data_IF_065480203733
#
_entry.id   IF_065480203733
#
_cell.length_a   1.000
_cell.length_b   1.000
_cell.length_c   1.000
_cell.angle_alpha   90.00
_cell.angle_beta   90.00
_cell.angle_gamma   90.00
#
_symmetry.space_group_name_H-M   'P 1'
#
loop_
_entity.id
_entity.type
_entity.pdbx_description
1 polymer ?
#
# COMPACT_ATOMS: atom_id res chain seq x y z
N UNK A 1 -10.39 -6.36 5.01
CA UNK A 1 -8.89 -6.27 6.09
C UNK A 1 -9.00 -5.13 7.19
N UNK A 2 -9.20 -4.20 6.80
CA UNK A 2 -8.66 -2.59 7.69
C UNK A 2 -9.79 -2.71 8.63
N UNK A 3 -10.91 -3.72 8.70
CA UNK A 3 -12.16 -3.07 10.17
C UNK A 3 -11.40 -4.42 11.41
N UNK A 4 -10.90 -5.97 10.44
CA UNK A 4 -10.39 -6.77 11.14
C UNK A 4 -9.30 -6.24 12.35
N UNK A 5 -8.60 -5.26 11.97
CA UNK A 5 -7.65 -4.55 12.51
C UNK A 5 -7.99 -3.29 13.25
N UNK A 6 -9.02 -3.00 13.35
CA UNK A 6 -9.79 -1.95 14.21
C UNK A 6 -9.48 -2.27 15.96
N UNK A 7 -10.57 -3.57 15.97
CA UNK A 7 -11.02 -3.68 17.71
C UNK A 7 -9.28 -3.88 18.31
N UNK A 8 -8.73 -5.71 17.67
CA UNK A 8 -7.28 -5.35 18.04
C UNK A 8 -6.46 -4.28 18.54
N UNK A 9 -6.26 -3.44 17.81
CA UNK A 9 -5.58 -2.16 18.10
C UNK A 9 -5.97 -1.29 19.05
N UNK A 10 -7.28 -1.02 19.02
CA UNK A 10 -7.84 -0.43 20.31
C UNK A 10 -7.28 -1.09 21.38
N UNK A 11 -7.91 -2.38 21.27
CA UNK A 11 -7.50 -3.48 23.03
C UNK A 11 -5.92 -3.35 23.22
N UNK A 12 -5.26 -3.34 22.09
CA UNK A 12 -3.54 -3.07 22.51
C UNK A 12 -3.66 -0.94 23.20
N UNK A 13 -4.23 -0.77 23.15
CA UNK A 13 -4.52 0.48 23.79
C UNK A 13 -3.61 2.07 22.80
N UNK A 14 -4.31 1.48 21.17
CA UNK A 14 -3.53 2.80 20.18
C UNK A 14 -4.67 3.02 19.65
N UNK A 15 -4.92 4.69 19.93
CA UNK A 15 -5.43 5.67 19.27
C UNK A 15 -5.31 5.70 17.66
N UNK A 16 -6.50 5.60 16.74
CA UNK A 16 -6.35 5.11 15.41
C UNK A 16 -7.19 5.84 14.69
N UNK A 17 -7.53 5.79 13.33
CA UNK A 17 -7.88 6.63 12.61
C UNK A 17 -8.08 6.04 11.52
N UNK A 18 -8.97 5.76 10.52
CA UNK A 18 -9.07 5.35 9.01
C UNK A 18 -9.40 6.31 8.00
N UNK A 19 -9.39 5.42 6.86
CA UNK A 19 -8.61 6.34 5.34
C UNK A 19 -9.01 5.47 4.79
N UNK A 20 -10.39 5.42 4.32
CA UNK A 20 -11.05 4.25 3.07
C UNK A 20 -11.75 5.21 2.13
N UNK A 21 -11.55 4.23 0.46
CA UNK A 21 -12.58 4.92 -0.65
C UNK A 21 -13.62 5.37 -0.42
N UNK A 22 -14.73 5.29 0.76
CA UNK A 22 -16.32 5.53 1.11
C UNK A 22 -15.85 6.84 1.62
N UNK A 23 -14.92 7.04 2.37
CA UNK A 23 -14.44 8.66 2.26
C UNK A 23 -14.95 10.00 1.46
N UNK A 24 -15.31 11.60 1.57
CA UNK A 24 -15.37 12.40 1.04
C UNK A 24 -14.24 13.17 1.02
N UNK A 25 -13.90 13.64 0.74
CA UNK A 25 -12.70 14.49 0.15
C UNK A 25 -12.48 15.28 1.03
N UNK A 26 -13.23 16.14 1.95
CA UNK A 26 -13.36 16.79 3.17
C UNK A 26 -13.20 15.71 4.24
N UNK A 27 -13.54 14.72 4.39
CA UNK A 27 -13.42 14.10 5.41
C UNK A 27 -12.09 13.27 5.70
N UNK A 28 -12.02 12.56 4.51
CA UNK A 28 -9.97 12.60 4.47
C UNK A 28 -9.01 13.52 4.66
N UNK A 29 -9.11 14.94 4.12
CA UNK A 29 -8.17 15.72 4.79
C UNK A 29 -8.65 16.58 6.28
N UNK A 30 -9.59 16.29 6.78
CA UNK A 30 -9.76 15.96 8.09
C UNK A 30 -9.12 14.96 8.99
N UNK A 31 -8.96 13.31 8.54
CA UNK A 31 -8.25 12.53 9.38
C UNK A 31 -6.91 12.68 8.78
N UNK A 32 -6.61 13.02 7.92
CA UNK A 32 -4.98 13.47 7.85
C UNK A 32 -4.48 14.44 8.61
N UNK A 33 -5.39 15.85 8.54
CA UNK A 33 -4.64 16.58 9.53
C UNK A 33 -4.86 16.11 10.72
N UNK A 34 -5.55 15.48 11.25
CA UNK A 34 -5.94 14.47 12.80
C UNK A 34 -4.65 13.91 13.14
N UNK A 35 -3.95 13.21 11.96
CA UNK A 35 -3.12 12.21 11.76
C UNK A 35 -1.74 13.08 12.48
N UNK A 36 -1.40 14.15 11.58
CA UNK A 36 -0.45 15.16 11.77
C UNK A 36 -0.16 16.04 12.78
N UNK A 37 -1.25 15.62 14.14
CA UNK A 37 -1.20 16.32 15.45
C UNK A 37 -0.25 15.49 16.39
N UNK A 38 0.35 15.91 17.07
CA UNK A 38 1.32 15.57 18.27
C UNK A 38 0.61 16.07 19.78
N UNK A 39 0.82 14.98 20.43
CA UNK A 39 0.34 15.17 21.45
C UNK A 39 0.36 13.45 22.22
N UNK A 40 -0.38 13.99 23.81
CA UNK A 40 -0.20 12.61 24.62
C UNK A 40 -1.53 11.37 23.90
N UNK A 41 -2.66 12.44 23.41
CA UNK A 41 -3.82 11.82 22.67
C UNK A 41 -3.95 11.56 21.13
N UNK A 42 -2.38 11.57 20.72
CA UNK A 42 -2.48 12.12 19.11
C UNK A 42 -2.37 10.46 18.73
N UNK A 43 -3.28 10.67 17.62
CA UNK A 43 -3.69 9.08 16.50
C UNK A 43 -2.10 8.28 16.39
N UNK A 44 -1.73 7.61 16.56
CA UNK A 44 -0.81 6.74 16.47
C UNK A 44 -0.91 6.22 15.27
N UNK A 45 -1.63 5.65 14.85
CA UNK A 45 -1.72 4.36 13.54
C UNK A 45 -3.11 5.23 12.76
N UNK A 46 -2.61 4.76 11.59
CA UNK A 46 -3.62 5.02 10.41
C UNK A 46 -3.65 3.82 9.30
N UNK A 47 -4.98 3.68 9.73
CA UNK A 47 -5.55 2.19 8.63
C UNK A 47 -6.08 3.05 7.63
N UNK A 48 -5.07 3.25 6.64
CA UNK A 48 -5.21 3.46 4.99
C UNK A 48 -5.56 1.91 4.26
N UNK A 49 -6.57 2.07 3.52
CA UNK A 49 -6.74 1.80 2.37
C UNK A 49 -5.59 1.83 1.42
N UNK A 50 -5.30 1.07 0.52
CA UNK A 50 -4.22 0.81 -0.86
C UNK A 50 -5.01 1.95 -1.67
N UNK A 51 -6.27 1.78 -1.93
CA UNK A 51 -6.30 2.91 -2.81
C UNK A 51 -6.81 3.86 -2.54
N UNK A 52 -6.71 4.45 -1.06
CA UNK A 52 -7.48 5.47 -0.39
C UNK A 52 -6.56 6.17 -0.41
N UNK A 53 -4.71 5.86 0.02
CA UNK A 53 -3.57 5.80 0.04
C UNK A 53 -3.13 6.49 -1.33
N UNK A 54 -3.35 6.21 -2.51
CA UNK A 54 -3.37 6.32 -3.82
C UNK A 54 -3.83 7.48 -4.42
N UNK A 55 -4.83 8.37 -3.33
CA UNK A 55 -5.70 9.12 -4.21
C UNK A 55 -5.04 10.79 -3.68
N UNK A 56 -3.92 11.18 -4.25
CA UNK A 56 -3.35 12.16 -3.98
C UNK A 56 -3.19 13.01 -2.60
N UNK A 57 -3.45 11.85 -1.59
CA UNK A 57 -2.81 12.15 0.10
C UNK A 57 -1.63 13.10 0.07
N UNK A 58 -1.66 12.96 1.44
CA UNK A 58 0.17 13.52 2.32
C UNK A 58 -0.05 12.90 3.37
N UNK A 59 0.75 11.75 3.54
CA UNK A 59 1.03 10.77 4.63
C UNK A 59 2.45 11.37 5.16
N UNK A 60 3.44 12.18 5.31
CA UNK A 60 4.29 12.88 5.61
C UNK A 60 4.34 12.66 7.18
N UNK A 61 3.08 12.18 7.94
CA UNK A 61 3.25 12.02 9.11
C UNK A 61 3.68 10.94 9.69
N UNK A 62 3.48 9.99 8.78
CA UNK A 62 4.01 8.60 8.87
C UNK A 62 5.85 8.08 8.50
N UNK A 63 6.06 7.65 9.64
CA UNK A 63 7.35 7.27 9.65
C UNK A 63 7.40 5.66 9.41
N UNK A 64 6.56 4.71 9.94
CA UNK A 64 6.54 3.24 9.41
C UNK A 64 5.42 2.95 8.85
N UNK A 65 5.76 2.17 7.64
CA UNK A 65 4.53 1.77 6.35
C UNK A 65 4.31 0.34 7.00
N UNK A 66 3.03 -0.54 7.57
CA UNK A 66 3.33 -1.77 7.49
C UNK A 66 2.29 -2.06 6.47
N UNK A 67 2.59 -3.21 5.09
CA UNK A 67 1.89 -3.31 3.95
C UNK A 67 1.24 -4.96 4.83
N UNK A 68 0.69 -5.04 5.04
CA UNK A 68 -0.55 -6.33 5.32
C UNK A 68 -0.52 -7.34 4.32
N UNK A 69 -1.00 -6.67 2.94
CA UNK A 69 -1.45 -7.99 1.87
C UNK A 69 -0.66 -7.43 0.63
N UNK A 70 0.00 -8.45 -0.10
CA UNK A 70 0.70 -7.74 -0.83
C UNK A 70 0.06 -7.81 -2.29
N UNK A 71 0.05 -6.60 -3.03
CA UNK A 71 -0.63 -6.51 -3.99
C UNK A 71 -0.20 -6.58 -5.70
N UNK A 72 -0.82 -7.52 -6.32
CA UNK A 72 -0.17 -7.93 -7.53
C UNK A 72 0.33 -6.69 -8.34
N UNK A 73 -0.04 -5.48 -8.47
CA UNK A 73 0.20 -4.35 -9.17
C UNK A 73 1.25 -3.72 -8.02
N UNK A 74 2.79 -4.08 -8.68
CA UNK A 74 3.77 -3.25 -7.65
C UNK A 74 3.78 -1.86 -7.49
N UNK A 75 3.42 -1.32 -8.43
CA UNK A 75 3.75 0.32 -9.18
C UNK A 75 1.84 0.89 -8.09
N UNK A 76 0.80 0.20 -7.95
CA UNK A 76 -0.31 0.85 -6.88
C UNK A 76 0.51 0.95 -5.62
N UNK A 77 1.55 0.08 -4.42
CA UNK A 77 2.27 0.04 -3.39
C UNK A 77 3.26 1.14 -3.84
N UNK A 78 3.99 1.53 -4.27
CA UNK A 78 4.88 2.43 -4.83
C UNK A 78 4.27 3.74 -5.01
N UNK A 79 3.16 4.07 -5.45
CA UNK A 79 2.53 5.53 -5.32
C UNK A 79 1.72 5.77 -3.98
N UNK A 80 1.52 4.24 -3.09
CA UNK A 80 0.85 4.56 -2.05
C UNK A 80 2.06 5.01 -1.02
N UNK A 81 3.36 4.82 -1.47
CA UNK A 81 4.68 4.97 -0.28
C UNK A 81 5.46 6.52 -0.22
N UNK A 82 5.35 6.77 -2.08
CA UNK A 82 5.22 7.76 -2.18
C UNK A 82 4.33 9.34 -1.51
N UNK A 83 3.30 8.75 -1.06
CA UNK A 83 2.83 9.80 -0.11
C UNK A 83 2.86 9.93 1.11
N UNK A 84 4.21 8.88 1.73
CA UNK A 84 4.90 8.82 2.75
C UNK A 84 6.47 9.63 2.95
N UNK A 85 7.28 9.28 1.86
CA UNK A 85 8.45 9.59 1.82
C UNK A 85 8.18 11.19 0.90
N UNK A 86 7.16 12.12 0.56
CA UNK A 86 6.68 13.07 0.19
C UNK A 86 7.78 14.34 0.78
N UNK A 87 7.36 15.52 0.04
CA UNK A 87 8.48 16.86 0.52
C UNK A 87 7.07 16.97 2.06
N UNK A 88 8.52 16.87 2.93
CA UNK A 88 7.29 17.50 4.38
C UNK A 88 7.96 16.48 5.30
N UNK A 89 8.59 14.93 4.49
CA UNK A 89 8.40 13.86 5.56
C UNK A 89 9.87 14.55 6.41
N UNK A 90 10.31 14.55 7.83
CA UNK A 90 11.27 14.78 8.53
C UNK A 90 11.65 13.56 9.19
N UNK A 91 11.27 12.67 9.04
CA UNK A 91 11.51 10.80 10.04
C UNK A 91 12.27 10.48 8.96
N UNK A 92 13.03 9.15 8.73
CA UNK A 92 13.26 8.22 8.05
C UNK A 92 12.04 7.40 8.25
N UNK A 93 11.45 6.93 6.88
CA UNK A 93 10.63 5.93 6.45
C UNK A 93 11.04 4.62 6.35
N UNK A 94 10.77 3.71 7.36
CA UNK A 94 10.69 2.54 7.39
C UNK A 94 9.24 1.43 6.45
N UNK A 95 9.24 0.65 5.34
CA UNK A 95 9.08 -0.07 5.06
C UNK A 95 8.74 -1.42 5.26
N UNK A 96 7.76 -2.23 5.97
CA UNK A 96 7.52 -3.86 6.10
C UNK A 96 6.24 -4.26 5.79
N UNK A 97 6.84 -5.42 5.18
CA UNK A 97 5.73 -6.03 4.41
C UNK A 97 5.50 -7.03 5.21
N UNK A 98 4.42 -7.58 5.78
CA UNK A 98 3.98 -8.54 6.17
C UNK A 98 3.59 -9.41 5.19
N UNK A 99 3.94 -11.13 5.07
CA UNK A 99 4.28 -12.17 4.08
C UNK A 99 3.82 -13.57 4.54
N UNK A 100 2.46 -14.08 4.60
CA UNK A 100 2.66 -15.45 5.26
C UNK A 100 3.14 -16.36 4.13
N UNK A 101 4.06 -17.34 4.75
CA UNK A 101 5.14 -18.56 4.70
C UNK A 101 4.03 -19.07 3.47
N UNK A 102 4.32 -20.20 2.34
CA UNK A 102 3.42 -21.07 1.92
C UNK A 102 2.30 -20.67 1.12
N UNK A 103 2.28 -19.63 1.22
CA UNK A 103 0.71 -18.74 0.60
C UNK A 103 0.91 -18.10 -0.71
N UNK A 104 -0.12 -17.93 -1.05
CA UNK A 104 -0.93 -16.99 -2.60
C UNK A 104 0.20 -15.32 -2.75
N UNK A 105 0.51 -15.20 -1.29
CA UNK A 105 1.41 -14.14 -1.20
C UNK A 105 2.41 -13.67 -1.44
N UNK A 106 3.41 -15.14 -1.72
CA UNK A 106 4.88 -15.32 -1.80
C UNK A 106 4.64 -15.44 -3.64
N UNK A 107 4.05 -16.09 -4.27
CA UNK A 107 3.74 -16.21 -5.79
C UNK A 107 3.18 -14.68 -6.29
N UNK A 108 2.35 -13.53 -5.70
CA UNK A 108 2.46 -12.66 -5.63
C UNK A 108 3.47 -11.44 -5.52
N UNK A 109 4.23 -11.44 -4.64
CA UNK A 109 5.27 -10.88 -4.78
C UNK A 109 6.30 -11.64 -5.63
N UNK A 110 6.84 -13.16 -6.17
CA UNK A 110 7.57 -13.73 -7.32
C UNK A 110 6.69 -12.43 -8.78
N UNK A 111 5.33 -12.58 -8.89
CA UNK A 111 4.61 -12.12 -9.79
C UNK A 111 5.19 -10.38 -9.92
N UNK A 112 5.46 -9.71 -8.80
CA UNK A 112 5.68 -8.20 -9.02
C UNK A 112 7.10 -8.24 -9.26
N UNK A 113 8.40 -9.02 -8.78
CA UNK A 113 9.37 -9.25 -9.01
C UNK A 113 9.75 -9.22 -10.41
N UNK A 114 8.93 -10.51 -11.08
CA UNK A 114 8.92 -10.41 -12.47
C UNK A 114 8.53 -9.67 -13.56
N UNK A 115 7.47 -8.71 -12.87
CA UNK A 115 6.68 -7.29 -13.59
C UNK A 115 7.69 -6.40 -13.61
N UNK A 116 8.87 -5.74 -12.54
CA UNK A 116 10.09 -5.30 -12.60
C UNK A 116 10.85 -5.76 -13.52
N UNK A 117 11.38 -6.42 -13.69
CA UNK A 117 12.38 -7.20 -14.43
C UNK A 117 11.97 -6.89 -16.05
N UNK A 118 10.45 -7.25 -16.41
CA UNK A 118 9.96 -6.84 -17.65
C UNK A 118 10.17 -5.69 -17.86
N UNK A 119 9.46 -4.73 -16.58
CA UNK A 119 9.76 -3.74 -16.89
C UNK A 119 11.41 -2.72 -17.50
N UNK A 120 12.46 -3.09 -16.50
CA UNK A 120 13.51 -2.73 -16.72
C UNK A 120 14.08 -2.90 -18.11
N UNK A 121 13.93 -4.11 -18.53
CA UNK A 121 14.72 -4.95 -20.04
C UNK A 121 13.62 -4.18 -21.13
N UNK A 122 12.14 -3.64 -20.75
CA UNK A 122 11.48 -3.32 -22.28
C UNK A 122 11.82 -1.61 -22.03
N UNK A 123 12.08 -1.34 -21.32
CA UNK A 123 12.63 0.20 -21.06
C UNK A 123 13.45 0.54 -22.25
N UNK A 124 13.85 -0.34 -22.82
CA UNK A 124 14.62 -0.80 -24.38
C UNK A 124 14.05 -0.38 -25.30
N UNK A 125 12.54 -1.45 -25.35
CA UNK A 125 11.70 -1.48 -26.77
C UNK A 125 10.19 -1.45 -26.12
N UNK A 126 9.54 -0.21 -27.26
CA UNK A 126 8.05 0.05 -27.36
C UNK A 126 7.54 -0.57 -27.89
N UNK A 127 6.33 -1.31 -27.39
CA UNK A 127 5.29 -2.52 -27.85
C UNK A 127 4.08 -2.56 -27.72
N UNK A 128 2.97 -1.92 -28.16
CA UNK A 128 1.58 -2.06 -27.29
C UNK A 128 0.80 -3.73 -27.33
N UNK A 129 1.32 -4.36 -28.17
CA UNK A 129 0.74 -5.81 -28.46
C UNK A 129 0.82 -6.72 -27.28
N UNK A 130 2.12 -6.81 -26.72
CA UNK A 130 2.59 -7.96 -25.87
C UNK A 130 1.63 -7.97 -24.53
N UNK A 131 0.97 -6.76 -23.94
CA UNK A 131 0.19 -6.53 -22.57
C UNK A 131 -0.97 -7.16 -22.55
N UNK A 132 -1.55 -8.14 -23.22
CA UNK A 132 -2.85 -8.94 -23.15
C UNK A 132 -2.46 -10.76 -22.49
N UNK A 133 -1.46 -10.88 -23.78
CA UNK A 133 -0.69 -12.52 -23.43
C UNK A 133 -0.28 -12.06 -21.93
N UNK A 134 0.16 -11.64 -21.53
CA UNK A 134 1.37 -10.99 -19.98
C UNK A 134 -0.22 -10.94 -19.46
N UNK A 135 -1.04 -10.95 -18.97
CA UNK A 135 -2.14 -10.20 -18.41
C UNK A 135 -2.32 -11.79 -17.65
N UNK A 136 -3.23 -12.84 -18.71
CA UNK A 136 -3.56 -13.96 -18.79
C UNK A 136 -2.50 -14.80 -17.82
N UNK A 137 -1.72 -15.04 -18.31
CA UNK A 137 -0.65 -15.59 -18.38
C UNK A 137 0.19 -15.52 -16.50
N UNK A 138 -0.06 -13.81 -16.28
CA UNK A 138 -0.30 -13.49 -14.75
C UNK A 138 -1.19 -14.03 -13.63
N UNK A 139 -2.45 -14.00 -14.57
CA UNK A 139 -3.51 -14.62 -13.40
C UNK A 139 -3.74 -15.88 -13.57
N UNK A 140 -3.05 -16.65 -14.92
CA UNK A 140 -2.82 -18.20 -14.45
C UNK A 140 -2.01 -18.51 -13.46
N UNK A 141 -0.63 -17.86 -13.19
CA UNK A 141 0.35 -17.89 -12.37
C UNK A 141 0.00 -17.15 -10.61
N UNK A 142 -1.19 -16.36 -10.43
CA UNK A 142 -1.56 -15.94 -9.00
C UNK A 142 -2.04 -17.25 -8.60
N UNK A 143 -3.34 -17.70 -9.79
CA UNK A 143 -4.59 -19.20 -9.27
C UNK A 143 -3.09 -20.44 -9.27
N UNK A 144 -2.27 -20.48 -9.74
CA UNK A 144 -1.46 -21.66 -9.65
C UNK A 144 -1.77 -22.67 -10.88
N UNK A 145 -3.00 -21.91 -11.72
CA UNK A 145 -2.73 -22.91 -13.12
C UNK A 145 -2.02 -22.86 -14.03
N UNK A 146 -1.10 -23.87 -14.30
CA UNK A 146 0.05 -24.23 -15.19
C UNK A 146 -0.57 -23.84 -16.50
#
# INVERSE_FOLDING_TARGET
>A
MLILLEEPLKRAGFNILRLDGSMTAKKRLQVIQQFAQVGPDAPTVLLASLKAAGAGVNLTAASTVYLFDPWWNPGVEEQAMDRVHRIGQKKEVKVIRLVVKGTIEERILSLQERKNRLITNAFGKKGGKENKEIRIKELRMMMGLQ
#
